data_IF_289560569916
#
_entry.id   IF_289560569916
#
_cell.length_a   1.000
_cell.length_b   1.000
_cell.length_c   1.000
_cell.angle_alpha   90.00
_cell.angle_beta   90.00
_cell.angle_gamma   90.00
#
_symmetry.space_group_name_H-M   'P 1'
#
loop_
_entity.id
_entity.type
_entity.pdbx_description
1 polymer ?
#
# COMPACT_ATOMS: atom_id res chain seq x y z
N UNK A 1 -1.61 -8.09 -8.49
CA UNK A 1 -2.01 -8.26 -7.03
C UNK A 1 -3.87 -7.70 -6.88
N UNK A 2 -4.04 -7.02 -7.50
CA UNK A 2 -5.62 -6.46 -6.98
C UNK A 2 -6.65 -7.76 -7.20
N UNK A 3 -6.38 -8.39 -8.75
CA UNK A 3 -7.49 -9.54 -8.80
C UNK A 3 -7.23 -10.66 -7.48
N UNK A 4 -5.85 -11.00 -7.13
CA UNK A 4 -6.12 -11.89 -6.45
C UNK A 4 -6.70 -11.38 -5.07
N UNK A 5 -6.23 -9.99 -4.58
CA UNK A 5 -6.98 -9.54 -3.30
C UNK A 5 -8.08 -9.61 -3.15
N UNK A 6 -8.91 -9.11 -4.86
CA UNK A 6 -10.21 -9.15 -4.37
C UNK A 6 -10.60 -10.70 -4.91
N UNK A 7 -10.01 -11.33 -5.09
CA UNK A 7 -11.11 -13.10 -4.90
C UNK A 7 -11.06 -13.27 -3.57
N UNK A 8 -10.09 -12.94 -2.96
CA UNK A 8 -10.05 -13.03 -1.95
C UNK A 8 -11.13 -12.80 -0.86
N UNK A 9 -11.16 -11.58 -0.72
CA UNK A 9 -12.29 -10.72 -0.11
C UNK A 9 -13.78 -11.24 -0.42
N UNK A 10 -13.93 -10.88 -1.58
CA UNK A 10 -14.97 -11.99 -1.86
C UNK A 10 -15.53 -13.63 -1.03
N UNK A 11 -14.09 -14.44 -1.14
CA UNK A 11 -14.30 -15.55 -0.02
C UNK A 11 -14.52 -15.53 0.87
N UNK A 12 -14.17 -14.51 1.43
CA UNK A 12 -14.27 -14.16 2.57
C UNK A 12 -15.78 -13.28 3.16
N UNK A 13 -16.71 -13.06 2.39
CA UNK A 13 -18.02 -12.65 2.38
C UNK A 13 -18.09 -11.32 2.58
N UNK A 14 -17.12 -10.67 2.03
CA UNK A 14 -17.12 -9.03 2.31
C UNK A 14 -18.18 -8.74 1.01
N UNK A 15 -19.07 -7.55 1.86
CA UNK A 15 -19.58 -6.45 1.05
C UNK A 15 -18.58 -6.05 -0.44
N UNK A 16 -20.12 -5.95 -1.67
CA UNK A 16 -19.38 -5.19 -2.95
C UNK A 16 -18.59 -4.35 -2.49
N UNK A 17 -18.94 -3.05 -1.64
CA UNK A 17 -18.31 -1.64 -1.84
C UNK A 17 -16.72 -1.98 -0.84
N UNK A 18 -16.95 -3.39 -0.13
CA UNK A 18 -15.55 -3.32 0.88
C UNK A 18 -14.64 -4.06 -0.15
N UNK A 19 -14.84 -4.93 -1.31
CA UNK A 19 -14.61 -5.57 -2.04
C UNK A 19 -13.53 -4.61 -3.41
N UNK A 20 -14.37 -3.54 -3.40
CA UNK A 20 -13.53 -2.50 -3.75
C UNK A 20 -13.11 -1.82 -3.69
N UNK A 21 -12.88 -1.65 -2.54
CA UNK A 21 -12.18 -0.72 -1.41
C UNK A 21 -10.82 -1.74 -1.45
N UNK A 22 -10.77 -2.59 -1.19
CA UNK A 22 -9.50 -3.96 -1.30
C UNK A 22 -8.85 -3.86 -2.34
N UNK A 23 -9.74 -3.63 -3.83
CA UNK A 23 -8.98 -3.85 -4.84
C UNK A 23 -8.31 -2.46 -5.28
N UNK A 24 -9.12 -1.12 -5.03
CA UNK A 24 -8.33 -0.57 -5.05
C UNK A 24 -7.36 0.02 -4.41
N UNK A 25 -7.24 -0.51 -2.80
CA UNK A 25 -5.92 -0.10 -2.36
C UNK A 25 -4.84 -1.04 -2.35
N UNK A 26 -5.39 -2.28 -3.23
CA UNK A 26 -4.57 -3.16 -3.96
C UNK A 26 -3.42 -2.73 -5.13
N UNK A 27 -4.54 -1.92 -5.99
CA UNK A 27 -4.00 -1.15 -7.22
C UNK A 27 -2.94 -0.19 -6.64
N UNK A 28 -3.16 0.71 -5.70
CA UNK A 28 -2.52 2.33 -5.25
C UNK A 28 -1.69 1.89 -4.31
N UNK A 29 -1.40 0.18 -3.70
CA UNK A 29 -0.56 0.28 -2.21
C UNK A 29 0.86 1.02 -2.11
N UNK A 30 1.52 0.95 -3.59
CA UNK A 30 2.89 1.32 -3.75
C UNK A 30 3.03 2.59 -3.88
N UNK A 31 1.57 3.44 -4.42
CA UNK A 31 1.63 4.75 -4.95
C UNK A 31 2.64 5.94 -4.06
N UNK A 32 2.71 5.85 -2.89
CA UNK A 32 3.94 6.03 -2.25
C UNK A 32 5.30 6.14 -1.87
N UNK A 33 5.60 5.25 -3.40
CA UNK A 33 6.94 5.38 -3.63
C UNK A 33 7.56 6.40 -4.50
N UNK A 34 6.66 7.13 -5.20
CA UNK A 34 6.33 8.78 -5.53
C UNK A 34 7.19 9.72 -4.98
N UNK A 35 7.37 9.47 -3.87
CA UNK A 35 7.83 10.12 -2.85
C UNK A 35 9.13 9.90 -2.30
N UNK A 36 9.87 8.91 -2.82
CA UNK A 36 10.85 8.23 -2.79
C UNK A 36 12.15 8.91 -3.69
N UNK A 37 13.28 8.60 -3.23
CA UNK A 37 14.19 9.34 -4.37
C UNK A 37 14.56 8.10 -5.46
N UNK A 38 14.93 8.66 -6.45
CA UNK A 38 14.94 7.69 -8.03
C UNK A 38 16.52 6.38 -7.68
N UNK A 39 17.10 7.08 -6.69
CA UNK A 39 18.27 6.63 -6.61
C UNK A 39 18.26 5.20 -5.53
N UNK A 40 16.85 4.99 -4.92
CA UNK A 40 16.53 4.09 -3.93
C UNK A 40 16.16 2.90 -4.59
N UNK A 41 14.78 3.68 -5.82
CA UNK A 41 14.16 2.82 -6.38
C UNK A 41 14.90 2.11 -7.31
N UNK A 42 15.71 2.37 -7.77
CA UNK A 42 16.73 2.28 -9.49
C UNK A 42 17.84 1.25 -8.67
N UNK A 43 17.98 1.16 -7.35
CA UNK A 43 19.09 0.93 -6.62
C UNK A 43 19.74 -0.53 -7.17
N UNK A 44 20.92 -1.05 -8.52
CA UNK A 44 20.86 -2.15 -8.44
C UNK A 44 21.85 -3.13 -7.84
N UNK A 45 21.14 -3.72 -6.52
CA UNK A 45 21.58 -4.64 -5.46
C UNK A 45 20.55 -4.54 -4.53
N UNK A 46 20.32 -5.36 -3.39
CA UNK A 46 19.89 -5.26 -2.09
C UNK A 46 19.84 -3.91 -1.47
N UNK A 47 18.82 -3.96 -1.25
CA UNK A 47 18.77 -2.55 0.19
C UNK A 47 19.77 -2.99 1.33
N UNK A 48 20.47 -1.61 1.57
CA UNK A 48 20.85 -1.96 3.11
C UNK A 48 19.99 -1.65 3.96
N UNK A 49 19.84 -1.27 5.41
CA UNK A 49 18.81 -1.44 6.62
C UNK A 49 18.58 -0.06 6.08
N UNK A 50 19.25 1.63 6.12
CA UNK A 50 18.90 2.39 6.26
C UNK A 50 17.94 2.55 5.20
N UNK A 51 18.31 2.35 3.72
CA UNK A 51 17.71 2.04 2.52
C UNK A 51 16.32 1.37 3.01
N UNK A 52 16.02 0.33 3.50
CA UNK A 52 14.82 -0.43 3.78
C UNK A 52 14.39 0.42 4.49
N UNK A 53 14.97 1.02 5.80
CA UNK A 53 14.14 1.94 6.64
C UNK A 53 13.11 3.38 5.94
N UNK A 54 13.73 3.71 5.12
CA UNK A 54 13.76 4.80 3.76
C UNK A 54 12.26 3.98 3.35
N UNK A 55 12.79 3.09 2.11
CA UNK A 55 11.88 2.07 1.49
C UNK A 55 10.44 2.29 2.34
N UNK A 56 10.47 1.60 3.61
CA UNK A 56 9.22 1.25 4.34
C UNK A 56 8.22 2.93 4.66
N UNK A 57 9.09 3.99 4.70
CA UNK A 57 7.96 5.20 4.38
C UNK A 57 7.03 5.44 2.96
N UNK A 58 7.67 4.35 2.06
CA UNK A 58 6.25 4.91 1.04
C UNK A 58 4.81 4.21 1.38
N UNK A 59 4.30 3.75 2.50
CA UNK A 59 3.27 3.18 3.02
C UNK A 59 2.54 4.76 3.44
N UNK A 60 3.07 5.46 4.53
CA UNK A 60 3.15 6.68 5.11
C UNK A 60 2.68 7.70 3.96
N UNK A 61 3.69 7.59 2.60
CA UNK A 61 3.26 8.63 2.08
C UNK A 61 2.32 8.50 0.95
N UNK A 62 2.07 6.82 0.84
CA UNK A 62 0.82 6.94 -0.04
C UNK A 62 -0.56 6.94 0.85
N UNK A 63 -0.51 6.89 2.10
CA UNK A 63 -1.58 7.77 2.62
C UNK A 63 -1.81 8.86 2.85
N UNK A 64 -0.51 9.89 2.89
CA UNK A 64 -0.54 11.52 2.38
C UNK A 64 -1.26 11.22 0.87
N UNK A 65 -0.58 11.12 0.24
CA UNK A 65 -0.69 11.06 -1.39
C UNK A 65 -2.73 11.23 -1.22
N UNK A 66 -3.43 9.95 -0.61
CA UNK A 66 -3.85 9.59 -1.05
C UNK A 66 -5.24 10.31 -0.14
N UNK A 67 -5.15 10.24 1.19
CA UNK A 67 -6.13 11.46 2.12
C UNK A 67 -6.73 12.90 1.06
N UNK A 68 -5.94 13.43 0.30
CA UNK A 68 -6.24 14.39 -0.02
C UNK A 68 -7.07 14.13 -1.64
N UNK A 69 -7.19 13.29 -1.99
CA UNK A 69 -7.81 12.80 -3.31
C UNK A 69 -9.91 12.13 -3.13
N UNK A 70 -10.32 12.90 -3.65
CA UNK A 70 -11.54 12.55 -3.49
C UNK A 70 -11.76 11.43 -4.08
N UNK A 71 -12.72 10.62 -3.77
CA UNK A 71 -13.13 9.12 -4.00
C UNK A 71 -12.07 8.09 -3.73
N UNK A 72 -10.81 8.38 -2.82
CA UNK A 72 -9.70 7.69 -2.41
C UNK A 72 -9.28 7.54 -1.23
N UNK A 73 -9.68 8.55 -0.74
CA UNK A 73 -9.20 9.36 0.75
C UNK A 73 -9.82 8.25 1.80
N UNK A 74 -10.96 7.43 1.83
CA UNK A 74 -11.42 6.47 2.63
C UNK A 74 -10.39 4.89 2.59
N UNK A 75 -9.68 4.77 2.03
CA UNK A 75 -8.49 3.29 1.27
C UNK A 75 -7.15 4.01 1.66
N UNK A 76 -6.91 5.35 1.95
CA UNK A 76 -6.10 5.90 2.31
C UNK A 76 -4.92 4.99 3.62
N UNK A 77 -5.88 4.53 4.58
CA UNK A 77 -5.45 4.14 5.61
C UNK A 77 -5.12 2.66 5.41
N UNK A 78 -5.76 2.06 4.47
CA UNK A 78 -5.62 0.48 4.48
C UNK A 78 -4.03 0.72 3.21
N UNK A 79 -3.64 1.91 2.59
CA UNK A 79 -2.44 1.96 1.89
C UNK A 79 -1.59 1.67 2.72
N UNK A 80 -1.63 2.86 4.05
CA UNK A 80 -0.47 2.33 5.32
C UNK A 80 -0.53 1.00 5.52
N UNK A 81 -1.60 0.00 5.96
CA UNK A 81 -1.28 -0.83 6.19
C UNK A 81 -1.11 -2.00 5.65
N UNK A 82 -1.00 -1.83 4.40
CA UNK A 82 -0.03 -2.89 3.25
C UNK A 82 0.86 -3.57 3.58
N UNK A 83 1.67 -3.41 4.29
CA UNK A 83 2.90 -4.13 4.89
C UNK A 83 2.56 -4.63 6.44
N UNK A 84 1.59 -4.39 6.99
CA UNK A 84 1.76 -4.76 8.25
C UNK A 84 1.02 -6.16 8.82
N UNK A 85 1.66 -6.59 9.93
CA UNK A 85 1.64 -8.06 10.10
C UNK A 85 0.30 -7.58 11.09
N UNK A 86 -0.66 -9.05 11.53
CA UNK A 86 -1.21 -9.48 12.39
C UNK A 86 -0.53 -9.63 13.69
N UNK A 87 0.79 -10.13 13.61
CA UNK A 87 2.07 -10.44 14.97
C UNK A 87 2.49 -8.81 15.36
N UNK A 88 2.41 -8.11 14.96
CA UNK A 88 2.33 -6.68 15.35
C UNK A 88 4.09 -6.49 14.82
N UNK A 89 4.31 -7.33 14.27
CA UNK A 89 6.54 -7.29 13.78
C UNK A 89 6.52 -6.15 12.26
N UNK A 90 5.16 -5.86 11.49
CA UNK A 90 4.86 -5.12 10.25
C UNK A 90 5.81 -4.06 10.22
#
# INVERSE_FOLDING_TARGET
MAALAGAVARRLGLRVGEVTDVVHTAELHDVGKLALPDALLDKAGPLDEEEWELMRLHTLAGEQILTDLPGVADIARLVRSSHERWDGLG
#
